data_IF_701907869131
#
_entry.id   IF_701907869131
#
_cell.length_a   1.000
_cell.length_b   1.000
_cell.length_c   1.000
_cell.angle_alpha   90.00
_cell.angle_beta   90.00
_cell.angle_gamma   90.00
#
_symmetry.space_group_name_H-M   'P 1'
#
loop_
_entity.id
_entity.type
_entity.pdbx_description
1 polymer ?
#
# COMPACT_ATOMS: atom_id res chain seq x y z
N UNK A 1 -0.65 -22.99 -5.33
CA UNK A 1 0.49 -22.66 -4.13
C UNK A 1 0.75 -21.19 -5.46
N UNK A 2 0.43 -19.98 -4.89
CA UNK A 2 0.87 -18.97 -5.70
C UNK A 2 2.78 -18.56 -5.31
N UNK A 3 3.24 -18.26 -6.49
CA UNK A 3 4.95 -18.27 -5.61
C UNK A 3 5.30 -17.00 -6.05
N UNK A 4 4.85 -15.93 -5.15
CA UNK A 4 5.33 -14.83 -4.67
C UNK A 4 6.45 -14.48 -5.05
N UNK A 5 7.33 -14.04 -6.05
CA UNK A 5 7.92 -13.54 -6.48
C UNK A 5 8.69 -12.59 -5.58
N UNK A 6 9.39 -12.17 -4.57
CA UNK A 6 9.58 -10.68 -4.13
C UNK A 6 11.03 -10.10 -5.63
N UNK A 7 10.21 -9.46 -6.19
CA UNK A 7 10.97 -8.77 -7.00
C UNK A 7 12.11 -8.07 -6.09
N UNK A 8 13.20 -8.11 -6.25
CA UNK A 8 14.29 -7.53 -5.35
C UNK A 8 14.82 -6.39 -6.53
N UNK A 9 14.20 -4.98 -5.93
CA UNK A 9 14.71 -3.67 -6.74
C UNK A 9 16.34 -3.21 -6.47
N UNK A 10 16.79 -2.99 -8.05
CA UNK A 10 18.23 -2.78 -8.03
C UNK A 10 18.49 -1.87 -7.02
N UNK A 11 17.98 -1.12 -5.92
CA UNK A 11 18.76 -0.78 -5.07
C UNK A 11 19.04 -2.01 -3.90
N UNK A 12 18.45 -3.11 -3.53
CA UNK A 12 18.89 -4.35 -3.12
C UNK A 12 19.65 -4.90 -3.46
N UNK A 13 19.74 -5.31 -4.82
CA UNK A 13 20.94 -5.82 -5.30
C UNK A 13 22.05 -4.76 -5.22
N UNK A 14 22.65 -3.44 -5.12
CA UNK A 14 23.15 -3.19 -5.11
C UNK A 14 23.93 -3.28 -3.63
N UNK A 15 22.58 -2.98 -2.12
CA UNK A 15 22.98 -2.96 -1.08
C UNK A 15 23.97 -4.36 -0.86
N UNK A 16 23.00 -5.90 -1.27
CA UNK A 16 23.80 -6.89 -1.10
C UNK A 16 25.19 -7.03 -1.49
N UNK A 17 25.50 -6.62 -3.19
CA UNK A 17 26.89 -6.01 -3.74
C UNK A 17 28.06 -5.33 -2.89
N UNK A 18 27.23 -4.66 -2.01
CA UNK A 18 28.17 -3.67 -1.16
C UNK A 18 28.53 -4.21 0.23
N UNK A 19 28.22 -5.60 0.26
CA UNK A 19 28.70 -6.03 1.70
C UNK A 19 28.03 -5.42 2.78
N UNK A 20 27.43 -4.33 2.92
CA UNK A 20 26.79 -3.66 4.10
C UNK A 20 25.68 -4.88 4.85
N UNK A 21 26.10 -5.04 6.06
CA UNK A 21 25.69 -6.24 6.82
C UNK A 21 24.46 -5.71 6.72
N UNK A 22 23.43 -6.67 6.54
CA UNK A 22 21.80 -6.66 6.60
C UNK A 22 21.67 -6.13 7.53
N UNK A 23 22.32 -6.36 9.38
CA UNK A 23 22.41 -5.94 10.45
C UNK A 23 21.71 -4.12 11.05
N UNK A 24 21.91 -3.75 9.55
CA UNK A 24 21.80 -2.10 9.93
C UNK A 24 20.26 -1.91 8.88
N UNK A 25 19.74 -2.78 8.15
CA UNK A 25 18.38 -2.59 7.30
C UNK A 25 17.25 -2.79 8.62
N UNK A 26 16.76 -1.80 8.36
CA UNK A 26 15.40 -1.89 9.35
C UNK A 26 14.38 -1.24 8.06
N UNK A 27 12.86 -1.55 8.33
CA UNK A 27 12.17 -0.67 7.23
C UNK A 27 10.76 0.08 8.63
N UNK A 28 10.38 0.84 7.92
CA UNK A 28 9.33 1.15 8.08
C UNK A 28 8.15 0.98 7.30
N UNK A 29 6.97 0.02 7.62
CA UNK A 29 6.12 -0.68 6.57
C UNK A 29 4.52 -0.11 7.13
N UNK A 30 4.08 1.11 5.84
CA UNK A 30 3.36 1.12 6.46
C UNK A 30 1.68 1.14 5.19
N UNK A 31 0.53 0.61 5.98
CA UNK A 31 -0.62 0.43 4.89
C UNK A 31 -1.99 -0.10 5.28
N UNK A 32 -2.94 0.12 4.20
CA UNK A 32 -4.55 -0.06 4.68
C UNK A 32 -5.11 -1.57 3.88
N UNK A 33 -5.07 -2.06 4.92
CA UNK A 33 -6.28 -3.08 4.22
C UNK A 33 -7.86 -3.00 4.45
N UNK A 34 -8.22 -2.28 5.17
CA UNK A 34 -9.29 -2.51 5.16
C UNK A 34 -9.82 -0.38 5.34
N UNK A 35 -11.22 -0.09 4.15
CA UNK A 35 -11.09 1.35 4.20
C UNK A 35 -12.55 0.94 4.96
N UNK A 36 -13.41 0.19 5.78
CA UNK A 36 -14.44 0.09 6.49
C UNK A 36 -14.26 1.51 7.21
N UNK A 37 -15.00 2.88 7.61
CA UNK A 37 -15.01 3.42 8.08
C UNK A 37 -13.70 4.92 7.92
N UNK A 38 -13.08 5.24 6.66
CA UNK A 38 -11.99 5.65 6.52
C UNK A 38 -12.93 7.15 6.03
N UNK A 39 -12.27 8.26 6.13
CA UNK A 39 -12.61 9.48 5.43
C UNK A 39 -12.40 9.47 3.86
N UNK A 40 -11.28 8.80 3.54
CA UNK A 40 -10.86 8.02 2.19
C UNK A 40 -11.46 7.27 1.62
N UNK A 41 -13.18 6.69 2.02
CA UNK A 41 -13.99 5.50 1.35
C UNK A 41 -14.62 6.13 -0.12
N UNK A 42 -14.15 7.17 -0.68
CA UNK A 42 -14.83 7.19 -2.13
C UNK A 42 -14.47 6.08 -2.95
N UNK A 43 -14.83 4.95 -3.05
CA UNK A 43 -14.89 4.33 -4.11
C UNK A 43 -13.52 3.26 -4.19
N UNK A 44 -12.63 2.83 -3.05
CA UNK A 44 -11.39 2.28 -2.84
C UNK A 44 -12.24 0.62 -2.24
N UNK A 45 -11.95 -0.22 -2.78
CA UNK A 45 -12.05 -1.83 -2.29
C UNK A 45 -11.12 -2.02 -1.51
N UNK A 46 -11.36 -2.98 -0.34
CA UNK A 46 -10.43 -3.25 0.56
C UNK A 46 -9.48 -4.04 0.09
N UNK A 47 -8.23 -4.14 0.53
CA UNK A 47 -6.98 -4.79 -0.12
C UNK A 47 -6.31 -5.36 1.11
N UNK A 48 -6.89 -6.55 1.53
CA UNK A 48 -7.24 -8.02 2.35
C UNK A 48 -5.19 -8.15 2.58
N UNK A 49 -4.90 -8.41 0.95
CA UNK A 49 -3.15 -8.71 0.83
C UNK A 49 -2.34 -8.10 1.58
N UNK A 50 -2.91 -6.65 2.31
CA UNK A 50 -1.73 -5.68 2.21
C UNK A 50 -1.17 -6.41 4.08
N UNK A 51 -2.22 -6.81 4.81
CA UNK A 51 -2.02 -7.36 5.83
C UNK A 51 -0.58 -8.42 6.05
N UNK A 52 -0.92 -9.21 5.07
CA UNK A 52 -0.13 -10.58 4.75
C UNK A 52 1.26 -9.92 4.46
N UNK A 53 1.36 -9.06 3.39
CA UNK A 53 2.58 -8.32 3.12
C UNK A 53 3.50 -7.65 3.91
N UNK A 54 2.78 -7.15 4.68
CA UNK A 54 3.85 -6.51 5.66
C UNK A 54 3.92 -7.29 6.81
N UNK A 55 3.23 -8.04 7.24
CA UNK A 55 3.56 -9.71 8.21
C UNK A 55 4.62 -10.28 7.25
N UNK A 56 4.74 -10.14 6.07
CA UNK A 56 5.77 -11.03 5.13
C UNK A 56 7.11 -10.12 5.11
N UNK A 57 6.79 -8.97 5.02
CA UNK A 57 8.19 -7.84 5.32
C UNK A 57 9.06 -8.19 6.92
N UNK A 58 7.78 -7.98 8.14
CA UNK A 58 8.77 -7.79 9.57
C UNK A 58 9.28 -9.01 9.59
N UNK A 59 8.88 -10.42 9.26
CA UNK A 59 9.47 -11.51 9.54
C UNK A 59 11.03 -11.94 8.90
N UNK A 60 11.48 -11.18 7.98
CA UNK A 60 12.59 -11.24 7.40
C UNK A 60 13.60 -9.87 7.86
N UNK A 61 13.05 -8.93 8.05
CA UNK A 61 13.61 -7.37 8.19
C UNK A 61 12.80 -7.07 9.24
N UNK A 62 14.04 -6.35 10.72
CA UNK A 62 13.26 -5.19 11.65
C UNK A 62 12.35 -4.08 10.99
N UNK A 63 11.10 -4.49 11.14
CA UNK A 63 10.26 -3.86 10.77
C UNK A 63 9.13 -2.46 11.75
N UNK A 64 8.70 -1.50 11.72
CA UNK A 64 7.73 -0.54 12.29
C UNK A 64 6.88 -1.30 11.60
N UNK A 65 5.62 -1.35 11.86
CA UNK A 65 4.32 -1.73 11.46
C UNK A 65 3.16 -0.29 11.34
N UNK A 66 2.94 -0.01 10.67
CA UNK A 66 0.98 1.08 10.84
C UNK A 66 0.25 0.38 10.40
N UNK A 67 -0.63 -0.01 10.63
CA UNK A 67 -1.71 -0.91 9.83
C UNK A 67 -3.02 -0.06 9.95
N UNK A 68 -4.17 0.50 9.20
CA UNK A 68 -5.08 1.29 9.31
C UNK A 68 -5.21 2.27 9.60
N UNK A 69 -6.00 2.44 11.18
CA UNK A 69 -5.74 3.69 11.92
C UNK A 69 -4.38 3.98 12.15
N UNK A 70 -3.59 3.30 12.16
CA UNK A 70 -2.30 3.45 12.21
C UNK A 70 -1.30 4.53 11.29
N UNK A 71 -1.73 4.23 10.03
CA UNK A 71 -1.61 4.51 8.80
C UNK A 71 -2.21 5.98 8.57
N UNK A 72 -2.06 7.19 9.41
CA UNK A 72 -2.21 8.66 8.74
C UNK A 72 -1.67 9.54 8.07
N UNK A 73 -1.69 10.50 7.46
CA UNK A 73 -0.55 10.90 7.20
C UNK A 73 0.08 11.73 7.56
N UNK A 74 -0.41 12.41 9.31
CA UNK A 74 0.45 12.76 10.33
C UNK A 74 1.55 11.54 10.51
N UNK A 75 1.06 10.56 10.88
CA UNK A 75 2.10 9.47 11.41
C UNK A 75 3.11 9.08 10.00
N UNK A 76 2.60 9.04 9.04
CA UNK A 76 3.90 9.40 7.81
C UNK A 76 4.98 10.30 7.64
N UNK A 77 4.55 11.35 8.33
CA UNK A 77 5.41 12.58 7.92
C UNK A 77 6.65 12.22 9.35
N UNK A 78 6.05 12.11 10.15
CA UNK A 78 6.29 12.12 11.81
C UNK A 78 7.80 10.80 11.78
N UNK A 79 7.47 9.69 10.97
CA UNK A 79 8.16 8.50 11.03
C UNK A 79 9.24 8.96 9.80
N UNK A 80 8.89 9.63 8.74
CA UNK A 80 10.00 9.67 7.69
C UNK A 80 10.86 10.93 8.24
N UNK A 81 10.18 11.77 8.92
CA UNK A 81 11.43 12.93 9.48
C UNK A 81 12.15 12.23 10.55
N UNK A 82 11.36 11.37 10.98
CA UNK A 82 12.28 10.67 12.54
C UNK A 82 13.65 9.81 12.02
N UNK A 83 14.10 9.69 10.77
CA UNK A 83 15.03 9.07 9.69
C UNK A 83 15.43 8.22 10.29
N UNK A 84 15.11 7.32 11.48
CA UNK A 84 15.28 5.91 11.84
C UNK A 84 15.08 4.81 10.88
N UNK A 85 14.50 4.60 9.31
CA UNK A 85 14.52 3.89 9.13
C UNK A 85 15.20 4.33 7.62
N UNK A 86 16.11 3.36 6.97
CA UNK A 86 16.50 3.60 5.55
C UNK A 86 15.29 2.68 4.34
N UNK A 87 15.16 1.87 5.00
CA UNK A 87 13.66 1.37 4.09
C UNK A 87 12.11 1.85 4.41
N UNK A 88 11.84 2.48 3.15
CA UNK A 88 10.06 2.44 3.60
C UNK A 88 9.17 1.72 2.52
N UNK A 89 8.22 1.32 2.88
CA UNK A 89 7.16 0.61 1.90
C UNK A 89 5.91 0.90 2.57
N UNK A 90 4.70 1.58 1.61
CA UNK A 90 3.58 2.05 1.36
C UNK A 90 2.67 1.28 1.02
N UNK A 91 2.08 0.26 1.59
CA UNK A 91 1.16 -0.91 1.19
C UNK A 91 -0.40 -0.14 1.31
N UNK A 92 -0.77 0.62 0.03
CA UNK A 92 -2.08 1.01 0.31
C UNK A 92 -2.70 1.56 -1.59
N UNK A 93 -3.98 1.86 -1.68
CA UNK A 93 -4.35 2.46 -2.63
C UNK A 93 -3.48 3.83 -3.39
N UNK A 94 -3.33 3.96 -4.46
CA UNK A 94 -2.72 5.27 -5.24
C UNK A 94 -3.30 5.32 -6.90
N UNK A 95 -3.18 6.64 -7.13
CA UNK A 95 -3.57 7.13 -8.67
C UNK A 95 -2.04 7.46 -8.98
N UNK A 96 -1.63 7.12 -9.68
CA UNK A 96 -0.44 7.33 -10.89
C UNK A 96 -0.82 8.25 -11.92
N UNK A 97 -0.40 9.04 -12.47
CA UNK A 97 -1.42 9.88 -13.15
C UNK A 97 -0.27 10.47 -14.30
N UNK A 98 -0.54 11.29 -15.52
CA UNK A 98 0.54 12.06 -16.48
C UNK A 98 0.49 13.22 -15.50
N UNK A 99 -0.50 13.44 -15.04
CA UNK A 99 -0.40 14.69 -14.17
C UNK A 99 -0.56 14.76 -13.03
N UNK A 100 0.42 15.64 -12.50
CA UNK A 100 0.79 15.24 -11.32
C UNK A 100 -0.15 15.97 -10.24
N UNK A 101 -1.25 16.41 -10.23
CA UNK A 101 -1.73 16.91 -9.62
C UNK A 101 -2.69 15.81 -8.76
N UNK A 102 -3.37 14.35 -10.06
CA UNK A 102 -3.80 13.66 -10.11
C UNK A 102 -3.54 12.51 -9.27
N UNK A 103 -2.18 12.45 -8.96
CA UNK A 103 -0.99 11.43 -8.03
C UNK A 103 -1.12 11.70 -6.86
N UNK A 104 -1.65 10.76 -6.33
CA UNK A 104 -1.54 10.68 -4.66
C UNK A 104 -1.26 8.82 -4.67
N UNK A 105 -1.41 8.66 -3.07
CA UNK A 105 -1.77 7.69 -2.08
C UNK A 105 -2.83 8.04 -1.33
N UNK A 106 -3.24 7.11 -0.60
CA UNK A 106 -4.46 6.92 0.15
C UNK A 106 -3.62 6.47 1.45
N UNK A 107 -3.86 7.73 2.69
CA UNK A 107 -3.39 7.24 4.13
C UNK A 107 -5.13 7.10 5.07
N UNK A 108 -5.45 6.49 5.90
CA UNK A 108 -6.47 6.48 6.69
C UNK A 108 -7.13 7.58 6.97
N UNK A 109 -7.00 8.71 6.70
CA UNK A 109 -7.57 10.22 6.93
C UNK A 109 -7.45 11.19 5.71
N UNK A 110 -6.27 10.86 4.93
CA UNK A 110 -6.41 11.95 3.88
C UNK A 110 -5.81 11.17 2.67
N UNK A 111 -5.86 11.87 1.58
CA UNK A 111 -4.60 11.78 0.38
C UNK A 111 -3.35 12.56 0.72
N UNK A 112 -2.30 11.86 0.48
CA UNK A 112 -0.88 12.62 -0.23
C UNK A 112 -0.92 12.71 -1.26
N UNK A 113 -0.38 14.00 -1.94
CA UNK A 113 -0.08 14.32 -3.49
C UNK A 113 1.09 13.72 -3.58
N UNK A 114 1.79 13.50 -4.77
CA UNK A 114 3.01 13.78 -4.81
C UNK A 114 3.98 14.52 -4.82
N UNK A 115 3.49 15.81 -4.81
CA UNK A 115 4.04 17.13 -4.30
C UNK A 115 4.25 17.27 -3.14
N UNK A 116 3.65 16.39 -1.86
CA UNK A 116 3.89 16.23 -0.69
C UNK A 116 4.53 15.20 -0.22
N UNK A 117 4.36 14.20 -0.93
CA UNK A 117 5.22 12.74 -1.14
C UNK A 117 7.02 13.51 -1.27
N UNK A 118 7.09 14.15 -2.25
CA UNK A 118 8.31 14.71 -2.81
C UNK A 118 8.95 15.44 -1.73
N UNK A 119 8.16 16.38 -1.01
CA UNK A 119 8.70 17.50 0.04
C UNK A 119 9.36 16.69 1.40
N UNK A 120 8.52 15.86 1.38
CA UNK A 120 8.88 14.76 2.78
C UNK A 120 10.03 13.61 2.43
N UNK A 121 10.58 13.60 1.21
CA UNK A 121 11.57 12.65 0.83
C UNK A 121 13.06 13.87 0.51
N UNK A 122 12.34 14.65 0.35
CA UNK A 122 13.60 15.88 -0.15
C UNK A 122 14.04 16.49 1.35
N UNK A 123 13.30 16.28 2.59
CA UNK A 123 13.40 17.00 3.94
C UNK A 123 14.42 15.60 4.63
N UNK A 124 14.28 14.21 3.95
CA UNK A 124 14.67 13.17 4.63
C UNK A 124 15.99 13.30 3.99
N UNK A 125 16.40 13.52 2.55
CA UNK A 125 17.52 13.56 2.22
C UNK A 125 18.79 14.72 2.74
N UNK A 126 18.15 15.27 3.99
CA UNK A 126 19.30 16.02 4.38
C UNK A 126 19.59 15.93 5.51
N UNK A 127 19.35 14.78 6.00
CA UNK A 127 19.45 14.14 7.39
C UNK A 127 20.61 13.17 7.49
N UNK A 128 21.17 12.93 8.00
CA UNK A 128 22.54 11.79 7.89
C UNK A 128 22.39 10.12 7.69
N UNK A 129 21.22 9.57 7.94
CA UNK A 129 21.02 8.62 7.32
C UNK A 129 19.63 8.12 6.05
N UNK A 130 20.42 8.77 4.99
CA UNK A 130 19.18 9.19 3.82
C UNK A 130 18.31 8.09 3.29
N UNK A 131 17.13 7.98 2.84
CA UNK A 131 16.02 7.15 2.26
C UNK A 131 17.01 6.30 1.04
N UNK A 132 17.33 4.78 1.74
CA UNK A 132 18.05 4.22 0.63
C UNK A 132 17.10 3.15 -0.04
N UNK A 133 15.87 2.70 0.14
CA UNK A 133 14.67 2.48 -0.40
C UNK A 133 13.11 2.79 -0.17
N UNK A 134 13.07 3.49 -1.02
CA UNK A 134 10.99 3.17 -1.04
C UNK A 134 10.15 2.61 -1.86
N UNK A 135 9.19 2.20 -1.30
CA UNK A 135 8.53 0.86 -2.21
C UNK A 135 7.40 1.41 -1.82
N UNK A 136 6.65 1.49 -3.38
CA UNK A 136 5.12 2.11 -3.30
C UNK A 136 4.19 0.96 -3.80
N UNK A 137 3.82 -0.23 -3.26
CA UNK A 137 2.81 -1.29 -3.35
C UNK A 137 1.47 -0.70 -3.94
N UNK A 138 1.05 0.36 -4.90
CA UNK A 138 0.07 0.74 -4.72
C UNK A 138 -0.81 0.23 -6.33
N UNK A 139 -1.97 -0.08 -6.20
CA UNK A 139 -2.75 -0.01 -7.37
C UNK A 139 -3.31 0.49 -8.03
N UNK A 140 -2.88 0.92 -9.45
CA UNK A 140 -3.33 1.87 -9.92
C UNK A 140 -5.11 1.45 -9.92
N UNK A 141 -6.03 2.10 -8.99
CA UNK A 141 -7.39 2.54 -9.56
C UNK A 141 -8.16 3.74 -9.80
N UNK A 142 -7.87 3.21 -11.31
CA UNK A 142 -8.42 4.46 -12.46
C UNK A 142 -9.79 4.53 -12.12
N UNK A 143 -10.11 5.53 -11.16
CA UNK A 143 -12.08 5.59 -10.69
C UNK A 143 -12.81 6.29 -12.09
N UNK A 144 -12.26 5.83 -13.11
CA UNK A 144 -12.88 6.18 -14.17
C UNK A 144 -12.90 5.21 -15.71
N UNK A 145 -12.66 3.96 -15.48
CA UNK A 145 -12.93 3.10 -16.96
C UNK A 145 -12.97 1.22 -16.03
N UNK A 146 -13.93 1.21 -14.75
CA UNK A 146 -13.87 -0.04 -14.37
C UNK A 146 -15.54 -0.39 -14.26
N UNK A 147 -16.06 -1.05 -15.13
CA UNK A 147 -17.56 -1.39 -15.52
C UNK A 147 -17.29 -2.24 -14.69
N UNK A 148 -17.86 -2.33 -13.17
CA UNK A 148 -17.53 -2.88 -12.34
C UNK A 148 -18.80 -3.91 -13.33
N UNK A 149 -18.43 -5.26 -13.37
CA UNK A 149 -19.19 -6.34 -13.73
C UNK A 149 -19.56 -7.04 -12.12
N UNK A 150 -20.97 -6.90 -11.70
CA UNK A 150 -21.50 -7.04 -10.62
C UNK A 150 -21.88 -8.34 -10.88
N UNK A 151 -21.03 -9.42 -9.93
CA UNK A 151 -21.26 -10.75 -9.59
C UNK A 151 -22.43 -10.82 -8.68
N UNK A 152 -23.52 -11.34 -8.60
CA UNK A 152 -24.84 -11.09 -7.69
C UNK A 152 -24.58 -12.62 -7.39
N UNK A 153 -23.92 -13.15 -6.24
CA UNK A 153 -23.64 -14.21 -5.85
C UNK A 153 -25.28 -13.93 -4.98
N UNK A 154 -25.97 -13.83 -5.20
CA UNK A 154 -27.52 -14.21 -5.19
C UNK A 154 -28.47 -15.41 -5.81
N UNK A 155 -27.40 -15.45 -7.04
CA UNK A 155 -28.31 -16.75 -7.76
C UNK A 155 -27.90 -18.56 -7.22
N UNK A 156 -27.33 -18.72 -6.11
CA UNK A 156 -26.77 -19.91 -6.22
C UNK A 156 -27.23 -20.51 -4.31
N UNK A 157 -28.75 -20.46 -4.41
CA UNK A 157 -29.49 -20.76 -3.15
C UNK A 157 -30.88 -21.40 -3.65
N UNK A 158 -31.27 -22.50 -4.03
CA UNK A 158 -32.11 -22.89 -4.05
C UNK A 158 -33.07 -23.23 -5.56
N UNK A 159 -32.70 -24.68 -6.34
CA UNK A 159 -33.71 -25.16 -6.96
C UNK A 159 -34.56 -25.91 -5.74
N UNK A 160 -35.84 -25.19 -6.14
CA UNK A 160 -37.05 -26.35 -5.90
C UNK A 160 -37.88 -25.92 -6.95
N UNK A 161 -38.30 -27.21 -7.88
CA UNK A 161 -38.87 -27.24 -8.48
C UNK A 161 -40.81 -26.99 -7.67
N UNK A 162 -41.25 -26.05 -8.55
CA UNK A 162 -42.86 -26.24 -8.96
C UNK A 162 -43.33 -25.34 -10.16
N UNK A 163 -43.92 -26.27 -11.26
CA UNK A 163 -44.46 -25.27 -11.78
C UNK A 163 -45.81 -24.87 -11.40
N UNK A 164 -46.70 -24.03 -11.82
CA UNK A 164 -47.72 -24.71 -13.21
C UNK A 164 -47.66 -23.49 -13.89
N UNK A 165 -49.01 -23.79 -15.15
CA UNK A 165 -49.57 -23.77 -16.39
C UNK A 165 -50.62 -21.78 -15.99
N UNK A 166 -50.56 -21.71 -17.40
CA UNK A 166 -51.76 -20.88 -17.61
C UNK A 166 -52.12 -19.73 -17.68
N UNK A 167 -52.48 -18.66 -18.55
CA UNK A 167 -53.22 -18.00 -19.44
C UNK A 167 -51.87 -17.46 -20.60
#
# INVERSE_FOLDING_TARGET
>A
MEKYQIALTPGLQLLESLGLQVRELSALTMGISDFSGTVARQGFAALPGVEFELNKIKSQVPAEVLLNQQFTSQSLKDRIAEALFPIVHLATHGQLSSQTEETFILTWDSKINVKQLDRLLRTREQEPSPLELLVLSACETALGDQRMQRWDWRSHRNSQIITPTRH
#
